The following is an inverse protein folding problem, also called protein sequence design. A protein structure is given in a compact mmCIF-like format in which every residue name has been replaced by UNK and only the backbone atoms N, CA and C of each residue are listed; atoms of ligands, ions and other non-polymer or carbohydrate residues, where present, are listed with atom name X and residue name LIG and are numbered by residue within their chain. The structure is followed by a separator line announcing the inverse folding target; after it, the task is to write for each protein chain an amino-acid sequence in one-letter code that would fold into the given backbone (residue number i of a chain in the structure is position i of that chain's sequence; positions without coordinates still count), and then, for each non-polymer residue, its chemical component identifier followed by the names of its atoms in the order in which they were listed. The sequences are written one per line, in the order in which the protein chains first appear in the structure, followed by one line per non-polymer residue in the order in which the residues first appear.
data_IF_072644755577
#
_entry.id   IF_072644755577
#
_cell.length_a   1.000
_cell.length_b   1.000
_cell.length_c   1.000
_cell.angle_alpha   90.00
_cell.angle_beta   90.00
_cell.angle_gamma   90.00
#
_symmetry.space_group_name_H-M   'P 1'
#
loop_
_entity.id
_entity.type
_entity.pdbx_description
1 polymer ?
#
# COMPACT_ATOMS: atom_id res chain seq x y z
N UNK A 1 -10.57 -35.07 9.83
CA UNK A 1 -10.33 -33.88 9.01
C UNK A 1 -9.26 -32.89 10.11
N UNK A 2 -7.97 -33.08 10.15
CA UNK A 2 -6.96 -32.48 10.64
C UNK A 2 -6.56 -30.74 9.99
N UNK A 3 -6.64 -30.01 11.35
CA UNK A 3 -6.50 -28.69 12.12
C UNK A 3 -4.79 -28.17 11.12
N UNK A 4 -5.20 -28.01 10.39
CA UNK A 4 -3.93 -27.21 9.05
C UNK A 4 -3.76 -25.69 9.99
N UNK A 5 -3.83 -25.22 11.31
CA UNK A 5 -4.13 -23.98 11.61
C UNK A 5 -2.41 -23.74 12.26
N UNK A 6 -1.62 -23.72 10.86
CA UNK A 6 -0.29 -23.63 11.33
C UNK A 6 0.27 -22.86 12.69
N UNK A 7 1.41 -23.13 13.14
CA UNK A 7 2.23 -22.30 14.11
C UNK A 7 2.84 -21.26 13.63
N UNK A 8 1.82 -20.29 13.70
CA UNK A 8 2.48 -19.04 13.56
C UNK A 8 3.06 -18.74 14.71
N UNK A 9 4.91 -18.37 14.21
CA UNK A 9 5.62 -17.98 15.95
C UNK A 9 4.68 -16.58 16.46
N UNK A 10 4.71 -16.81 17.19
CA UNK A 10 4.04 -15.72 17.99
C UNK A 10 5.05 -14.59 18.30
N UNK A 11 5.71 -13.46 17.77
CA UNK A 11 6.74 -12.98 18.38
C UNK A 11 6.09 -12.18 19.53
N UNK A 12 6.64 -11.90 20.00
CA UNK A 12 6.22 -11.34 21.67
C UNK A 12 6.94 -9.73 21.55
N UNK A 13 6.12 -8.89 22.15
CA UNK A 13 7.16 -7.46 22.43
C UNK A 13 6.74 -7.07 23.84
N UNK A 14 8.06 -6.57 24.69
CA UNK A 14 8.12 -6.09 25.99
C UNK A 14 7.69 -4.97 25.76
N UNK A 15 6.67 -4.66 26.93
CA UNK A 15 5.79 -2.89 27.04
C UNK A 15 5.61 -2.80 28.62
N UNK A 16 5.85 -1.41 29.11
CA UNK A 16 5.62 -0.80 30.25
C UNK A 16 4.05 -0.86 30.65
N UNK A 17 3.56 -1.53 31.31
CA UNK A 17 2.04 -0.79 31.78
C UNK A 17 1.90 0.73 31.91
N UNK A 18 1.05 1.14 31.48
CA UNK A 18 0.51 3.29 31.66
C UNK A 18 0.54 3.27 33.03
N UNK A 19 -0.21 2.49 33.40
CA UNK A 19 -0.71 2.60 35.29
C UNK A 19 0.72 1.85 36.31
N UNK A 20 0.93 0.91 36.07
CA UNK A 20 2.14 0.41 37.07
C UNK A 20 3.63 0.65 36.69
N UNK A 21 3.91 0.88 35.09
CA UNK A 21 4.95 0.67 34.87
C UNK A 21 5.66 -0.45 34.31
N UNK A 22 5.31 -1.83 35.42
CA UNK A 22 5.96 -2.91 35.52
C UNK A 22 5.81 -3.48 33.69
N UNK A 23 6.73 -4.53 33.17
CA UNK A 23 7.29 -4.80 32.40
C UNK A 23 6.56 -5.39 31.67
N UNK A 24 5.45 -5.85 30.30
CA UNK A 24 4.54 -6.72 30.23
C UNK A 24 5.20 -7.52 28.89
N UNK A 25 5.32 -8.62 29.05
CA UNK A 25 5.32 -9.84 27.54
C UNK A 25 4.02 -9.88 26.95
N UNK A 26 3.22 -9.14 25.70
CA UNK A 26 2.26 -9.46 24.95
C UNK A 26 2.87 -9.76 23.22
N UNK A 27 1.73 -10.51 22.75
CA UNK A 27 2.04 -11.17 21.46
C UNK A 27 2.05 -9.94 20.72
N UNK A 28 2.86 -9.79 19.37
CA UNK A 28 3.11 -8.68 18.46
C UNK A 28 1.84 -9.45 17.40
N UNK A 29 0.72 -8.80 17.49
CA UNK A 29 -0.44 -8.52 16.01
C UNK A 29 -0.19 -7.84 15.44
N UNK A 30 0.37 -7.72 14.24
CA UNK A 30 0.28 -6.40 13.42
C UNK A 30 -1.27 -5.62 13.01
N UNK A 31 -1.84 -5.18 12.71
CA UNK A 31 -3.10 -4.37 12.09
C UNK A 31 -4.28 -5.15 13.22
N UNK A 32 -4.36 -5.02 14.18
CA UNK A 32 -5.15 -5.37 15.15
C UNK A 32 -4.81 -4.75 16.68
N UNK A 33 -6.25 -4.39 17.51
CA UNK A 33 -6.14 -3.87 18.76
C UNK A 33 -6.32 -4.76 19.18
N UNK A 34 -5.37 -4.73 20.32
CA UNK A 34 -5.00 -5.83 21.11
C UNK A 34 -5.73 -5.40 22.97
N UNK A 35 -6.78 -5.61 23.42
CA UNK A 35 -7.48 -5.60 24.63
C UNK A 35 -6.40 -6.23 25.59
N UNK A 36 -5.43 -5.54 26.74
CA UNK A 36 -4.65 -6.24 27.31
C UNK A 36 -5.25 -5.99 28.87
N UNK A 37 -4.86 -6.95 29.84
CA UNK A 37 -4.97 -6.75 31.29
C UNK A 37 -3.96 -6.77 31.95
N UNK A 38 -3.23 -6.00 32.69
CA UNK A 38 -1.99 -5.74 33.49
C UNK A 38 -1.81 -6.74 34.71
N UNK A 39 -1.12 -7.78 34.63
CA UNK A 39 -1.35 -8.80 35.76
C UNK A 39 -1.18 -8.21 37.27
N UNK A 40 0.09 -7.21 37.11
CA UNK A 40 0.44 -6.84 38.49
C UNK A 40 -0.67 -5.53 39.38
N UNK A 41 -1.64 -4.79 38.48
CA UNK A 41 -2.73 -4.03 38.91
C UNK A 41 -3.64 -3.67 38.13
N UNK A 42 -4.36 -4.67 37.32
CA UNK A 42 -5.31 -5.28 36.65
C UNK A 42 -5.95 -4.28 36.05
N UNK A 43 -5.02 -3.19 35.57
CA UNK A 43 -5.21 -2.06 33.98
C UNK A 43 -5.58 -2.64 33.06
N UNK A 44 -6.59 -2.62 32.73
CA UNK A 44 -7.19 -3.09 30.85
C UNK A 44 -6.72 -1.79 30.03
N UNK A 45 -6.26 -1.47 28.85
CA UNK A 45 -5.63 -0.85 28.00
C UNK A 45 -5.58 -1.59 26.88
N UNK A 46 -6.02 -0.57 25.70
CA UNK A 46 -5.82 -1.41 24.06
C UNK A 46 -4.10 -0.70 23.56
N UNK A 47 -3.76 -1.69 22.54
CA UNK A 47 -2.54 -1.57 22.28
C UNK A 47 -2.50 -1.76 20.55
N UNK A 48 -2.06 -0.97 19.11
CA UNK A 48 -2.17 -1.04 18.16
C UNK A 48 -0.59 -1.37 17.77
N UNK A 49 -0.26 -2.27 17.06
CA UNK A 49 1.07 -2.41 16.46
C UNK A 49 1.07 -1.82 15.06
N UNK A 50 1.63 -0.98 13.97
CA UNK A 50 1.64 -0.69 13.40
C UNK A 50 2.18 -1.79 12.70
N UNK A 51 1.76 -1.96 11.17
CA UNK A 51 2.32 -2.56 10.32
C UNK A 51 3.40 -2.44 9.32
N UNK A 52 4.72 -2.36 9.10
CA UNK A 52 5.42 -1.68 8.64
C UNK A 52 5.58 -1.93 7.16
N UNK A 53 4.10 -2.48 6.52
CA UNK A 53 4.53 -3.06 4.93
C UNK A 53 3.28 -2.03 5.13
N UNK A 54 2.06 -2.01 5.48
CA UNK A 54 0.67 -0.97 5.80
C UNK A 54 1.50 0.26 5.56
N UNK A 55 1.97 0.28 6.51
CA UNK A 55 2.63 1.80 6.68
C UNK A 55 3.38 2.20 5.30
N UNK A 56 4.25 1.48 4.59
CA UNK A 56 4.95 1.65 3.30
C UNK A 56 4.19 2.14 2.16
N UNK A 57 2.65 1.81 2.05
CA UNK A 57 1.86 1.73 0.48
C UNK A 57 0.93 2.72 1.41
N UNK A 58 0.84 3.77 2.19
CA UNK A 58 -0.44 4.64 3.21
C UNK A 58 0.14 5.93 1.87
N UNK A 59 -0.38 5.78 1.11
CA UNK A 59 -0.28 6.72 -0.18
C UNK A 59 -1.17 7.86 0.27
N UNK A 60 0.01 9.04 0.88
CA UNK A 60 -0.74 10.74 1.40
C UNK A 60 -1.07 11.45 0.10
N UNK A 61 -2.49 11.23 -0.38
CA UNK A 61 -3.21 12.04 -1.60
C UNK A 61 -2.91 13.45 -1.16
N UNK A 62 -2.30 14.04 0.08
CA UNK A 62 -1.78 15.55 -0.14
C UNK A 62 -0.67 16.21 0.14
N UNK A 63 0.36 15.16 -0.13
CA UNK A 63 2.02 15.88 -0.75
C UNK A 63 2.34 15.01 -2.15
N UNK A 64 2.85 15.86 -2.72
CA UNK A 64 3.22 16.40 -3.97
C UNK A 64 3.91 14.72 -4.39
N UNK A 65 3.84 14.62 -5.19
CA UNK A 65 3.95 12.90 -6.31
C UNK A 65 5.65 13.34 -5.56
N UNK A 66 6.63 14.04 -6.05
CA UNK A 66 7.70 13.85 -6.02
C UNK A 66 8.68 13.37 -4.34
N UNK A 67 7.68 13.96 -3.47
CA UNK A 67 7.95 13.99 -2.22
C UNK A 67 7.92 12.57 -1.48
N UNK A 68 6.27 11.90 -2.39
CA UNK A 68 6.16 10.55 -1.26
C UNK A 68 7.31 9.65 -2.40
N UNK A 69 7.48 9.75 -3.71
CA UNK A 69 8.28 8.99 -4.25
C UNK A 69 9.88 8.77 -3.75
N UNK A 70 10.51 10.09 -2.92
CA UNK A 70 11.46 10.25 -2.49
C UNK A 70 11.67 9.15 -1.33
N UNK A 71 10.67 9.07 -0.50
CA UNK A 71 10.76 7.86 0.37
C UNK A 71 10.76 6.50 0.38
N UNK A 72 10.29 6.37 -0.80
CA UNK A 72 10.21 5.05 -1.99
C UNK A 72 11.43 4.21 -1.87
N UNK A 73 12.45 5.55 -2.93
CA UNK A 73 13.64 5.61 -3.39
C UNK A 73 14.64 5.30 -2.25
N UNK A 74 14.37 5.90 -1.10
CA UNK A 74 15.34 5.88 -0.05
C UNK A 74 16.00 4.46 0.53
N UNK A 75 14.73 3.94 0.77
CA UNK A 75 14.67 2.78 1.22
C UNK A 75 14.85 1.29 -0.04
N UNK A 76 15.24 1.98 -1.53
CA UNK A 76 15.25 1.14 -2.39
C UNK A 76 16.87 0.56 -2.35
N UNK A 77 17.93 1.43 -2.15
CA UNK A 77 19.08 1.12 -2.03
C UNK A 77 19.71 0.05 -1.26
N UNK A 78 18.59 -0.10 -0.49
CA UNK A 78 19.36 -0.96 0.64
C UNK A 78 19.05 -2.63 0.11
N UNK A 79 18.19 -2.84 -0.77
CA UNK A 79 17.48 -3.57 -0.86
C UNK A 79 18.59 -4.77 -2.05
N UNK A 80 18.84 -6.52 -2.07
CA UNK A 80 19.37 -7.23 -2.13
C UNK A 80 19.61 -6.85 -4.01
N UNK A 81 20.18 -7.11 -4.47
CA UNK A 81 20.58 -6.52 -5.99
C UNK A 81 19.42 -7.74 -6.69
N UNK A 82 18.84 -8.64 -6.70
CA UNK A 82 17.91 -9.93 -7.22
C UNK A 82 16.47 -8.93 -7.05
N UNK A 83 16.20 -8.41 -5.61
CA UNK A 83 15.06 -7.83 -5.50
C UNK A 83 15.26 -6.71 -6.33
N UNK A 84 16.28 -5.90 -6.45
CA UNK A 84 16.28 -4.81 -7.42
C UNK A 84 15.88 -4.96 -8.88
N UNK A 85 16.29 -5.95 -9.65
CA UNK A 85 16.43 -6.11 -10.78
C UNK A 85 14.86 -6.72 -10.95
N UNK A 86 14.38 -7.45 -9.62
CA UNK A 86 12.66 -7.94 -10.21
C UNK A 86 11.83 -6.90 -10.18
N UNK A 87 12.22 -6.02 -9.43
CA UNK A 87 11.12 -4.98 -9.09
C UNK A 87 10.98 -4.05 -10.47
N UNK A 88 13.01 -3.86 -10.79
CA UNK A 88 13.14 -2.95 -12.19
C UNK A 88 11.79 -3.41 -13.37
N UNK A 89 12.25 -5.01 -13.46
CA UNK A 89 11.61 -5.57 -14.65
C UNK A 89 9.72 -5.43 -14.36
N UNK A 90 9.72 -5.68 -13.51
CA UNK A 90 8.15 -4.89 -12.91
C UNK A 90 7.55 -3.83 -13.58
N UNK A 91 8.40 -2.62 -12.81
CA UNK A 91 7.94 -1.15 -13.22
C UNK A 91 8.13 -1.41 -14.98
N UNK A 92 9.18 -1.66 -15.40
CA UNK A 92 9.25 -1.65 -16.85
C UNK A 92 8.20 -2.20 -17.83
N UNK A 93 7.27 -3.65 -17.19
CA UNK A 93 6.62 -4.28 -17.67
C UNK A 93 4.85 -2.98 -17.69
N UNK A 94 5.09 -2.67 -16.63
CA UNK A 94 4.00 -2.01 -16.43
C UNK A 94 3.68 -0.66 -16.91
N UNK A 95 5.11 0.00 -17.09
CA UNK A 95 5.41 1.23 -18.43
C UNK A 95 4.94 0.89 -19.60
N UNK A 96 5.45 -0.16 -20.07
CA UNK A 96 5.49 -1.36 -21.06
C UNK A 96 3.77 -0.91 -21.76
N UNK A 97 3.24 -1.60 -20.87
CA UNK A 97 1.37 -2.40 -20.97
C UNK A 97 0.86 -0.54 -21.16
N UNK A 98 1.06 0.23 -20.20
CA UNK A 98 0.58 1.48 -19.89
C UNK A 98 1.23 2.74 -21.38
N UNK A 99 2.25 2.19 -22.16
CA UNK A 99 2.58 2.61 -23.63
C UNK A 99 1.51 2.23 -24.31
N UNK A 100 1.41 1.22 -24.46
CA UNK A 100 1.28 0.14 -25.78
C UNK A 100 -0.76 0.44 -25.61
N UNK A 101 -1.15 0.57 -24.38
CA UNK A 101 -2.33 1.21 -23.94
C UNK A 101 -3.03 2.62 -24.27
N UNK A 102 -2.03 3.49 -24.20
CA UNK A 102 -1.98 5.19 -24.25
C UNK A 102 -2.23 4.83 -25.79
N UNK A 103 -1.39 4.42 -26.95
CA UNK A 103 -1.54 4.22 -28.06
C UNK A 103 -2.75 3.93 -28.75
N UNK A 104 -3.35 3.17 -28.27
CA UNK A 104 -4.81 2.00 -28.64
C UNK A 104 -6.07 3.27 -28.31
N UNK A 105 -6.30 4.03 -27.41
CA UNK A 105 -6.93 4.61 -27.45
C UNK A 105 -7.40 5.75 -27.79
N UNK A 106 -6.56 6.75 -28.90
CA UNK A 106 -6.58 7.93 -29.51
C UNK A 106 -7.22 7.53 -30.85
N UNK A 107 -7.14 5.97 -31.44
CA UNK A 107 -7.67 6.53 -32.98
C UNK A 107 -9.50 5.63 -32.93
N UNK A 108 -10.13 6.65 -31.67
CA UNK A 108 -11.86 5.80 -31.88
C UNK A 108 -12.40 6.86 -31.94
N UNK A 109 -11.74 8.33 -31.55
CA UNK A 109 -12.62 10.13 -31.96
C UNK A 109 -12.67 10.49 -32.86
N UNK A 110 -11.90 9.98 -34.32
CA UNK A 110 -12.29 10.72 -35.13
C UNK A 110 -12.91 10.17 -36.51
N UNK A 111 -14.48 10.32 -36.28
CA UNK A 111 -15.29 9.99 -37.43
C UNK A 111 -16.67 10.65 -37.23
N UNK A 112 -17.02 11.87 -37.02
CA UNK A 112 -17.98 12.57 -37.46
C UNK A 112 -18.37 12.57 -38.68
N UNK A 113 -19.27 11.97 -39.36
CA UNK A 113 -19.57 11.82 -40.70
C UNK A 113 -20.52 13.56 -40.98
N UNK A 114 -19.62 13.79 -42.25
CA UNK A 114 -20.06 14.93 -42.63
C UNK A 114 -21.45 15.18 -42.50
N UNK A 115 -22.32 16.42 -42.20
CA UNK A 115 -23.21 17.27 -42.01
C UNK A 115 -23.34 17.58 -43.58
N UNK A 116 -24.37 17.27 -44.52
CA UNK A 116 -24.56 18.22 -45.78
C UNK A 116 -24.90 19.30 -45.92
N UNK A 117 -23.95 20.38 -46.53
CA UNK A 117 -24.16 21.54 -46.70
C UNK A 117 -25.34 21.49 -47.56
N UNK A 118 -26.49 22.35 -47.72
CA UNK A 118 -27.52 23.04 -47.91
C UNK A 118 -28.01 24.33 -48.64
N UNK A 119 -27.16 23.91 -49.61
CA UNK A 119 -27.52 25.13 -50.82
C UNK A 119 -28.79 24.84 -50.98
N UNK A 120 -29.43 26.23 -50.99
CA UNK A 120 -30.67 26.63 -51.33
C UNK A 120 -30.29 28.45 -51.31
N UNK A 121 -29.96 28.50 -52.22
CA UNK A 121 -30.28 29.07 -53.83
C UNK A 121 -31.69 29.84 -53.58
N UNK A 122 -32.24 31.05 -53.92
CA UNK A 122 -33.44 31.73 -54.63
C UNK A 122 -34.67 32.05 -53.52
N UNK A 123 -34.46 33.86 -53.00
CA UNK A 123 -35.29 34.49 -53.10
C UNK A 123 -34.73 36.00 -52.74
#
# INVERSE_FOLDING_TARGET
MGSILKKLKLSHKSLACPRCKRQLRVPLKPGKILRITCPSCSSKFDISFKNPILDMFNWDNSKDFPSNIKLVFKNFNTLPTRAKLTIALFIGAILYIGVSFYQGSQTKEFSTPNAPQLEQSLF
#
